data_IF_093125477921
#
_entry.id   IF_093125477921
#
_cell.length_a   1.000
_cell.length_b   1.000
_cell.length_c   1.000
_cell.angle_alpha   90.00
_cell.angle_beta   90.00
_cell.angle_gamma   90.00
#
_symmetry.space_group_name_H-M   'P 1'
#
loop_
_entity.id
_entity.type
_entity.pdbx_description
1 polymer ?
#
# COMPACT_ATOMS: atom_id res chain seq x y z
N UNK A 1 -3.74 -10.07 10.88
CA UNK A 1 -2.92 -10.55 9.95
C UNK A 1 -0.98 -11.06 10.04
N UNK A 2 -1.04 -11.73 9.63
CA UNK A 2 0.63 -12.06 10.06
C UNK A 2 1.57 -11.83 8.69
N UNK A 3 2.70 -11.55 8.76
CA UNK A 3 3.76 -11.15 7.64
C UNK A 3 3.58 -11.61 6.31
N UNK A 4 3.15 -13.11 6.18
CA UNK A 4 3.08 -13.98 5.24
C UNK A 4 2.19 -14.01 4.32
N UNK A 5 0.83 -13.72 5.50
CA UNK A 5 -0.41 -13.05 4.78
C UNK A 5 -0.45 -12.01 3.96
N UNK A 6 0.57 -10.57 4.74
CA UNK A 6 0.55 -9.42 3.95
C UNK A 6 0.99 -9.81 2.79
N UNK A 7 2.03 -9.83 2.73
CA UNK A 7 3.43 -10.80 1.66
C UNK A 7 2.57 -11.51 0.67
N UNK A 8 1.55 -12.24 0.84
CA UNK A 8 0.57 -12.71 0.21
C UNK A 8 -0.48 -11.73 -0.51
N UNK A 9 -0.76 -11.05 0.37
CA UNK A 9 -1.60 -10.07 -0.38
C UNK A 9 -1.32 -9.09 -0.82
N UNK A 10 -0.14 -8.55 -0.70
CA UNK A 10 0.69 -7.73 -2.09
C UNK A 10 1.14 -8.56 -3.31
N UNK A 11 1.67 -9.50 -3.12
CA UNK A 11 1.63 -10.22 -4.10
C UNK A 11 0.53 -10.18 -5.29
N UNK A 12 -0.59 -10.83 -5.14
CA UNK A 12 -2.30 -11.09 -5.04
C UNK A 12 -2.35 -9.59 -6.76
N UNK A 13 -1.68 -8.43 -6.22
CA UNK A 13 -1.60 -7.15 -7.26
C UNK A 13 -1.09 -6.95 -8.24
N UNK A 14 0.23 -8.48 -8.90
CA UNK A 14 0.89 -8.72 -9.98
C UNK A 14 2.32 -8.35 -9.37
N UNK A 15 2.65 -7.70 -8.00
CA UNK A 15 3.85 -6.92 -8.17
C UNK A 15 5.17 -8.10 -7.97
N UNK A 16 6.31 -7.25 -9.13
CA UNK A 16 7.56 -8.46 -9.09
C UNK A 16 7.74 -8.64 -7.95
N UNK A 17 9.11 -9.44 -7.28
CA UNK A 17 9.80 -9.44 -6.06
C UNK A 17 10.34 -8.54 -5.69
N UNK A 18 10.75 -7.17 -6.32
CA UNK A 18 11.76 -6.61 -6.20
C UNK A 18 10.35 -5.11 -5.91
N UNK A 19 9.41 -5.42 -6.35
CA UNK A 19 8.79 -4.28 -5.86
C UNK A 19 7.94 -4.14 -4.14
N UNK A 20 7.52 -6.28 -4.31
CA UNK A 20 7.05 -7.15 -3.27
C UNK A 20 8.18 -6.52 -2.16
N UNK A 21 9.03 -6.63 -2.13
CA UNK A 21 10.60 -6.45 -1.28
C UNK A 21 10.37 -5.30 -0.61
N UNK A 22 10.29 -4.05 -1.68
CA UNK A 22 10.48 -2.38 -1.60
C UNK A 22 8.57 -2.23 -0.50
N UNK A 23 8.13 -2.76 -0.96
CA UNK A 23 6.60 -2.97 -0.56
C UNK A 23 6.42 -3.43 1.18
N UNK A 24 6.88 -4.69 1.24
CA UNK A 24 6.87 -4.78 2.24
C UNK A 24 8.12 -4.24 3.56
N UNK A 25 9.67 -3.66 2.60
CA UNK A 25 10.20 -3.20 3.68
C UNK A 25 9.57 -1.52 4.48
N UNK A 26 8.80 -0.96 3.31
CA UNK A 26 7.93 0.10 3.78
C UNK A 26 6.73 -0.32 4.81
N UNK A 27 6.30 -1.29 4.57
CA UNK A 27 5.02 -1.58 5.15
C UNK A 27 5.53 -2.41 7.15
N UNK A 28 6.64 -2.83 6.84
CA UNK A 28 7.37 -3.20 8.07
C UNK A 28 8.50 -2.74 8.84
N UNK A 29 9.11 -1.69 8.24
CA UNK A 29 9.72 -0.52 8.73
C UNK A 29 9.06 0.66 9.38
N UNK A 30 8.43 1.25 8.18
CA UNK A 30 7.72 2.60 8.50
C UNK A 30 6.52 2.58 8.70
N UNK A 31 5.52 1.69 8.51
CA UNK A 31 4.40 1.29 8.18
C UNK A 31 3.84 2.91 7.67
N UNK A 32 4.63 3.08 6.60
CA UNK A 32 3.74 3.67 5.59
C UNK A 32 4.11 3.29 3.80
N UNK A 33 3.60 4.23 3.31
CA UNK A 33 3.22 3.97 1.34
C UNK A 33 4.75 4.21 1.15
N UNK A 34 5.28 4.19 0.05
CA UNK A 34 6.49 4.77 -0.58
C UNK A 34 5.99 5.68 -1.13
N UNK A 35 7.15 6.67 -1.56
CA UNK A 35 6.53 8.40 -2.51
C UNK A 35 6.25 7.67 -3.70
N UNK A 36 5.17 8.46 -4.10
CA UNK A 36 4.75 8.08 -5.45
C UNK A 36 5.73 8.67 -6.42
N UNK A 37 6.25 8.44 -7.67
CA UNK A 37 6.83 9.58 -8.22
C UNK A 37 7.31 8.71 -9.58
N UNK A 38 6.37 8.41 -10.13
CA UNK A 38 5.95 8.25 -11.45
C UNK A 38 4.95 7.50 -11.69
N UNK A 39 3.87 7.16 -12.86
CA UNK A 39 2.65 6.71 -13.40
C UNK A 39 2.34 5.31 -12.66
N UNK A 40 3.53 4.55 -12.90
CA UNK A 40 3.58 3.13 -12.54
C UNK A 40 3.38 2.51 -10.82
N UNK A 41 4.31 3.81 -10.48
CA UNK A 41 4.13 3.83 -8.73
C UNK A 41 2.45 4.32 -8.44
N UNK A 42 1.87 5.05 -9.15
CA UNK A 42 0.60 5.67 -8.87
C UNK A 42 -0.45 4.20 -9.15
N UNK A 43 -0.48 3.52 -10.48
CA UNK A 43 -1.17 2.23 -10.60
C UNK A 43 -0.90 0.94 -9.28
N UNK A 44 0.46 1.46 -8.93
CA UNK A 44 0.74 0.07 -7.78
C UNK A 44 0.30 0.57 -6.84
N UNK A 45 0.23 1.55 -6.29
CA UNK A 45 -0.20 2.41 -5.03
C UNK A 45 -1.69 2.19 -5.27
N UNK A 46 -2.35 2.58 -6.04
CA UNK A 46 -4.31 2.07 -6.42
C UNK A 46 -4.75 1.21 -6.36
N UNK A 47 -3.89 0.08 -6.92
CA UNK A 47 -4.32 -1.71 -6.70
C UNK A 47 -3.86 -2.10 -5.44
N UNK A 48 -2.74 -1.45 -4.91
CA UNK A 48 -2.70 -2.10 -3.47
C UNK A 48 -3.65 -1.37 -2.29
N UNK A 49 -3.85 -0.19 -2.61
CA UNK A 49 -4.74 0.27 -1.62
C UNK A 49 -6.62 -0.30 -1.59
N UNK A 50 -6.75 -1.11 -3.05
CA UNK A 50 -8.11 -1.56 -3.20
C UNK A 50 -8.00 -2.76 -2.88
N UNK A 51 -6.78 -3.34 -2.76
CA UNK A 51 -7.23 -4.96 -2.18
C UNK A 51 -6.88 -4.58 -0.79
N UNK A 52 -5.98 -3.77 -0.08
CA UNK A 52 -6.45 -3.77 1.25
C UNK A 52 -7.76 -3.09 2.18
N UNK A 53 -8.17 -2.22 1.04
CA UNK A 53 -9.60 -1.97 1.73
C UNK A 53 -10.81 -2.92 1.35
N UNK A 54 -10.67 -3.94 0.58
CA UNK A 54 -11.30 -5.11 0.80
C UNK A 54 -11.16 -6.06 1.62
N UNK A 55 -9.92 -6.37 2.23
CA UNK A 55 -9.61 -7.37 3.29
C UNK A 55 -9.27 -6.46 4.74
N UNK A 56 -9.10 -6.01 4.56
CA UNK A 56 -9.13 -4.93 6.45
C UNK A 56 -10.56 -4.64 6.89
N UNK A 57 -10.71 -5.06 8.40
CA UNK A 57 -11.66 -4.80 9.21
C UNK A 57 -11.93 -3.46 9.21
N UNK A 58 -13.18 -2.45 8.47
CA UNK A 58 -13.83 -1.06 8.49
C UNK A 58 -13.03 -0.80 9.98
N UNK A 59 -13.48 -1.57 11.43
CA UNK A 59 -13.38 -1.07 12.15
C UNK A 59 -12.22 -1.11 12.84
N UNK A 60 -10.89 -1.63 12.28
CA UNK A 60 -9.32 -1.04 12.24
C UNK A 60 -8.75 0.09 11.97
N UNK A 61 -8.86 0.91 13.05
CA UNK A 61 -8.43 2.26 12.93
C UNK A 61 -6.87 2.60 13.10
N UNK A 62 -6.41 1.43 13.68
CA UNK A 62 -4.84 1.68 14.59
C UNK A 62 -3.81 1.00 14.13
N UNK A 63 -3.85 -0.80 13.80
CA UNK A 63 -2.98 -1.64 13.30
C UNK A 63 -1.97 -0.98 12.76
N UNK A 64 -1.09 -1.57 12.04
CA UNK A 64 -0.10 -1.06 11.15
C UNK A 64 -0.61 -1.53 9.80
N UNK A 65 -1.67 -1.92 9.84
CA UNK A 65 -1.91 -1.99 8.21
C UNK A 65 -3.13 -0.75 8.07
N UNK A 66 -3.84 -0.65 8.82
CA UNK A 66 -4.88 0.13 8.73
C UNK A 66 -3.44 1.54 8.89
N UNK A 67 -2.35 2.12 9.54
CA UNK A 67 -1.92 3.45 9.21
C UNK A 67 -1.05 3.11 7.97
N UNK A 68 -0.84 1.67 7.00
CA UNK A 68 -0.09 1.78 6.09
C UNK A 68 -1.47 2.42 5.47
N UNK A 69 -2.79 1.68 5.37
CA UNK A 69 -3.88 2.20 4.00
C UNK A 69 -4.11 3.89 3.83
N UNK A 70 -3.90 4.32 5.81
CA UNK A 70 -4.12 5.56 5.68
C UNK A 70 -2.99 6.25 5.33
N UNK A 71 -1.90 6.16 4.81
CA UNK A 71 -0.67 6.66 4.28
C UNK A 71 -0.73 6.74 3.25
N UNK A 72 -1.31 5.22 2.15
CA UNK A 72 -1.15 5.00 0.78
C UNK A 72 -2.15 5.48 0.46
N UNK A 73 -3.80 5.99 0.82
CA UNK A 73 -4.42 6.71 0.26
C UNK A 73 -3.82 8.46 0.41
N UNK A 74 -3.74 9.22 1.23
CA UNK A 74 -2.53 10.38 0.88
C UNK A 74 -1.50 10.34 0.26
N UNK A 75 -0.62 9.13 -0.16
CA UNK A 75 0.16 9.35 -1.16
C UNK A 75 -0.93 9.76 -2.62
N UNK A 76 -1.61 8.93 -2.81
CA UNK A 76 -2.78 8.78 -3.80
C UNK A 76 -3.44 10.36 -3.96
N UNK A 77 -3.84 10.93 -3.19
CA UNK A 77 -4.66 12.22 -3.50
C UNK A 77 -3.28 13.19 -3.42
N UNK A 78 -2.58 13.10 -2.68
CA UNK A 78 -1.22 13.90 -3.10
C UNK A 78 -0.59 14.15 -4.66
N UNK A 79 -0.65 12.79 -5.41
CA UNK A 79 -0.13 12.48 -6.86
C UNK A 79 -1.61 13.22 -7.57
N UNK A 80 -2.14 13.17 -7.51
CA UNK A 80 -3.72 13.14 -7.95
C UNK A 80 -4.02 14.98 -8.22
N UNK A 81 -3.47 15.53 -6.97
CA UNK A 81 -3.43 16.85 -6.57
C UNK A 81 -2.54 17.85 -7.16
N UNK A 82 -1.22 17.22 -8.14
CA UNK A 82 -0.34 17.39 -8.53
C UNK A 82 -0.76 17.59 -10.51
N UNK A 83 -1.59 16.61 -10.68
CA UNK A 83 -1.75 16.29 -11.84
C UNK A 83 -3.36 17.71 -12.34
N UNK A 84 -3.39 18.02 -11.12
CA UNK A 84 -4.47 18.75 -11.43
C UNK A 84 -4.18 20.31 -11.49
#
# INVERSE_FOLDING_TARGET
MNTDEYRAMFRSVGLTEDQLNTVMNYFLTFREAPQITSTSCFEMATAIYAVMDGSLNPADLHSPAARYMISLGTRIAAWEAQAT
#
